data_IF_717446347399
#
_entry.id   IF_717446347399
#
_cell.length_a   1.000
_cell.length_b   1.000
_cell.length_c   1.000
_cell.angle_alpha   90.00
_cell.angle_beta   90.00
_cell.angle_gamma   90.00
#
_symmetry.space_group_name_H-M   'P 1'
#
loop_
_entity.id
_entity.type
_entity.pdbx_description
1 polymer ?
#
# COMPACT_ATOMS: atom_id res chain seq x y z
N UNK A 1 9.06 -18.78 -4.56
CA UNK A 1 9.30 -17.31 -3.09
C UNK A 1 7.71 -17.64 -2.99
N UNK A 2 6.79 -17.49 -1.40
CA UNK A 2 5.41 -17.62 -1.92
C UNK A 2 5.27 -15.91 -1.86
N UNK A 3 4.18 -15.62 -2.29
CA UNK A 3 3.67 -14.13 -2.30
C UNK A 3 2.08 -14.02 -1.96
N UNK A 4 1.85 -13.31 -1.04
CA UNK A 4 0.39 -13.08 -1.00
C UNK A 4 -0.12 -12.22 -1.43
N UNK A 5 -1.54 -12.32 -2.18
CA UNK A 5 -2.21 -11.53 -2.99
C UNK A 5 -3.35 -10.29 -2.11
N UNK A 6 -3.20 -9.38 -2.31
CA UNK A 6 -3.91 -8.23 -1.48
C UNK A 6 -5.31 -7.98 -2.71
N UNK A 7 -6.45 -8.35 -1.81
CA UNK A 7 -7.76 -8.39 -2.98
C UNK A 7 -8.64 -7.50 -1.87
N UNK A 8 -8.53 -6.29 -0.98
CA UNK A 8 -8.90 -5.15 -0.67
C UNK A 8 -8.33 -4.19 -0.02
N UNK A 9 -8.90 -3.17 0.22
CA UNK A 9 -8.03 -2.02 0.82
C UNK A 9 -8.30 -2.51 2.60
N UNK A 10 -9.28 -2.99 2.76
CA UNK A 10 -8.86 -4.08 4.21
C UNK A 10 -7.88 -5.24 4.58
N UNK A 11 -7.60 -5.88 3.53
CA UNK A 11 -7.02 -6.65 2.98
C UNK A 11 -5.52 -6.29 3.55
N UNK A 12 -5.02 -4.92 2.54
CA UNK A 12 -3.79 -4.15 2.59
C UNK A 12 -3.88 -3.94 4.07
N UNK A 13 -4.96 -3.02 4.68
CA UNK A 13 -4.59 -2.26 6.04
C UNK A 13 -3.99 -3.68 7.43
N UNK A 14 -4.85 -4.47 7.27
CA UNK A 14 -4.23 -6.17 7.99
C UNK A 14 -2.72 -6.27 7.78
N UNK A 15 -2.22 -6.45 6.80
CA UNK A 15 -1.01 -7.08 6.22
C UNK A 15 0.13 -5.90 6.43
N UNK A 16 -0.44 -4.62 6.58
CA UNK A 16 0.69 -3.36 5.99
C UNK A 16 0.49 -3.17 7.98
N UNK A 17 0.25 -3.89 8.86
CA UNK A 17 0.22 -3.39 10.49
C UNK A 17 1.78 -2.88 10.83
N UNK A 18 2.80 -3.81 10.12
CA UNK A 18 4.40 -3.32 10.07
C UNK A 18 4.38 -3.24 9.16
N UNK A 19 5.60 -2.45 8.88
CA UNK A 19 6.66 -2.04 7.42
C UNK A 19 6.99 -3.31 6.49
N UNK A 20 6.39 -3.50 5.41
CA UNK A 20 5.94 -4.66 5.09
C UNK A 20 6.38 -4.63 3.48
N UNK A 21 7.53 -5.36 2.80
CA UNK A 21 7.60 -5.24 1.44
C UNK A 21 6.38 -5.29 0.26
N UNK A 22 6.15 -5.02 -0.02
CA UNK A 22 4.49 -5.27 -1.51
C UNK A 22 5.25 -4.27 -2.94
N UNK A 23 4.75 -5.64 -3.95
CA UNK A 23 4.84 -5.05 -4.95
C UNK A 23 3.70 -5.10 -5.69
N UNK A 24 3.69 -4.14 -6.97
CA UNK A 24 2.72 -4.44 -7.90
C UNK A 24 3.70 -4.96 -9.01
N UNK A 25 2.63 -6.57 -9.71
CA UNK A 25 3.21 -7.02 -10.80
C UNK A 25 2.99 -5.94 -12.15
N UNK A 26 3.95 -5.74 -13.12
CA UNK A 26 3.35 -5.54 -14.29
C UNK A 26 3.72 -6.39 -15.24
N UNK A 27 3.53 -5.48 -16.70
CA UNK A 27 3.62 -6.49 -17.64
C UNK A 27 5.08 -6.79 -18.31
N UNK A 28 5.59 -8.03 -18.83
CA UNK A 28 6.88 -8.30 -18.99
C UNK A 28 7.19 -9.11 -17.64
N UNK A 29 7.10 -9.55 -16.42
CA UNK A 29 7.64 -10.02 -15.84
C UNK A 29 7.93 -8.86 -14.84
N UNK A 30 8.11 -7.75 -15.06
CA UNK A 30 8.58 -7.01 -13.80
C UNK A 30 7.63 -6.70 -12.72
N UNK A 31 8.27 -5.91 -11.80
CA UNK A 31 7.57 -5.25 -10.65
C UNK A 31 8.10 -3.79 -9.81
N UNK A 32 6.79 -3.38 -8.95
CA UNK A 32 7.15 -1.80 -8.84
C UNK A 32 6.79 -2.50 -7.03
N UNK A 33 8.67 -2.67 -6.44
CA UNK A 33 8.25 -3.05 -4.83
C UNK A 33 8.16 -1.04 -4.22
N UNK A 34 7.57 -1.54 -3.19
CA UNK A 34 7.21 -0.55 -2.52
C UNK A 34 7.39 -0.96 -0.90
N UNK A 35 7.39 -0.50 -0.04
CA UNK A 35 7.02 -0.33 1.36
C UNK A 35 6.43 0.32 2.31
N UNK A 36 5.26 -0.31 2.44
CA UNK A 36 3.69 0.12 3.03
C UNK A 36 3.41 0.01 4.32
N UNK A 37 3.38 0.67 5.30
CA UNK A 37 2.45 0.95 6.65
C UNK A 37 1.47 1.64 6.81
N UNK A 38 0.67 1.32 7.13
CA UNK A 38 -1.26 1.17 7.19
C UNK A 38 -1.18 2.17 9.47
N UNK A 39 -1.29 3.14 9.46
CA UNK A 39 -1.27 3.82 11.15
C UNK A 39 -2.39 4.36 11.11
N UNK A 40 -2.98 3.77 12.12
CA UNK A 40 -4.60 4.36 12.51
C UNK A 40 -3.99 5.70 13.72
N UNK A 41 -3.93 7.23 13.52
CA UNK A 41 -3.81 7.81 14.91
C UNK A 41 -4.56 8.29 15.42
N UNK A 42 -4.61 8.10 16.97
CA UNK A 42 -5.79 9.11 17.49
C UNK A 42 -5.67 10.70 17.47
N UNK A 43 -6.42 10.97 17.05
CA UNK A 43 -7.23 12.19 16.91
C UNK A 43 -6.10 13.67 17.42
N UNK A 44 -5.83 14.63 16.55
CA UNK A 44 -6.29 16.01 16.74
C UNK A 44 -7.72 16.14 16.29
N UNK A 45 -8.18 17.07 17.88
CA UNK A 45 -9.42 17.65 17.62
C UNK A 45 -11.03 16.15 17.49
N UNK A 46 -10.85 15.09 17.81
CA UNK A 46 -11.48 14.12 17.74
C UNK A 46 -11.68 13.40 16.85
N UNK A 47 -11.55 12.89 15.72
CA UNK A 47 -11.35 12.64 14.30
C UNK A 47 -10.14 11.80 14.31
N UNK A 48 -10.43 10.56 14.12
CA UNK A 48 -9.37 9.28 13.79
C UNK A 48 -9.04 9.58 12.38
N UNK A 49 -7.63 9.52 11.94
CA UNK A 49 -6.92 10.01 11.35
C UNK A 49 -6.28 8.38 11.26
N UNK A 50 -6.36 8.06 9.59
CA UNK A 50 -5.90 6.50 8.90
C UNK A 50 -4.98 6.95 8.06
N UNK A 51 -3.33 6.60 7.89
CA UNK A 51 -2.51 7.08 6.73
C UNK A 51 -1.43 5.83 6.35
N UNK A 52 -1.61 5.72 5.11
CA UNK A 52 -0.84 5.00 4.59
C UNK A 52 0.49 5.59 3.92
N UNK A 53 1.02 5.28 5.22
CA UNK A 53 3.07 5.56 4.59
C UNK A 53 3.50 4.61 3.18
N UNK A 54 4.29 5.12 2.50
CA UNK A 54 3.96 4.62 1.02
C UNK A 54 5.50 4.59 0.83
N UNK A 55 6.78 4.14 0.84
CA UNK A 55 8.21 4.31 0.56
C UNK A 55 8.09 3.82 -0.90
N UNK A 56 8.28 4.20 -2.06
CA UNK A 56 8.91 4.28 -3.52
C UNK A 56 9.42 3.99 -4.05
N UNK A 57 10.38 2.70 -3.90
CA UNK A 57 12.07 2.17 -4.26
C UNK A 57 11.88 3.36 -6.02
N UNK A 58 11.17 3.28 -6.65
CA UNK A 58 11.48 4.33 -8.40
C UNK A 58 11.97 5.26 -7.68
N UNK A 59 11.00 6.13 -6.96
CA UNK A 59 11.56 7.56 -6.80
C UNK A 59 12.28 7.83 -5.47
N UNK A 60 12.88 6.91 -4.68
CA UNK A 60 13.66 7.26 -3.52
C UNK A 60 12.59 8.08 -2.57
N UNK A 61 11.10 8.05 -2.08
CA UNK A 61 10.15 9.29 -1.78
C UNK A 61 9.40 8.32 -0.63
N UNK A 62 9.03 8.80 0.83
CA UNK A 62 8.19 8.75 1.28
C UNK A 62 6.86 9.28 0.71
N UNK A 63 5.88 8.77 0.68
CA UNK A 63 4.56 9.66 0.16
C UNK A 63 3.05 9.04 1.72
N UNK A 64 2.30 10.06 1.77
CA UNK A 64 1.38 9.73 2.58
C UNK A 64 0.17 9.85 1.97
N UNK A 65 -0.73 9.26 2.27
CA UNK A 65 -2.30 8.88 1.57
C UNK A 65 -3.23 8.42 2.65
N UNK A 66 -4.33 9.19 2.85
CA UNK A 66 -5.68 8.69 2.93
C UNK A 66 -6.06 7.74 2.31
N UNK A 67 -7.12 6.68 2.71
CA UNK A 67 -7.68 5.82 2.01
C UNK A 67 -8.04 6.27 0.48
N UNK A 68 -9.09 7.16 0.45
CA UNK A 68 -9.38 8.34 -0.47
C UNK A 68 -7.67 8.52 -1.96
N UNK A 69 -6.94 9.16 -1.08
CA UNK A 69 -5.70 9.64 -1.80
C UNK A 69 -5.00 8.52 -2.78
N UNK A 70 -5.11 6.96 -1.76
CA UNK A 70 -4.41 5.63 -2.17
C UNK A 70 -4.97 5.02 -3.34
N UNK A 71 -6.30 5.51 -3.77
CA UNK A 71 -6.94 5.15 -4.58
C UNK A 71 -6.49 6.26 -6.27
N UNK A 72 -6.80 7.60 -5.65
CA UNK A 72 -6.52 8.49 -6.55
C UNK A 72 -5.33 8.98 -7.11
N UNK A 73 -4.26 9.23 -6.39
CA UNK A 73 -3.17 9.52 -6.54
C UNK A 73 -2.03 8.33 -6.59
N UNK A 74 -2.12 7.51 -6.22
CA UNK A 74 -1.26 6.10 -6.19
C UNK A 74 -2.20 4.81 -7.26
N UNK A 75 -0.86 4.26 -7.61
CA UNK A 75 -1.15 3.17 -8.07
C UNK A 75 -1.66 1.70 -7.57
N UNK A 76 -1.71 1.87 -6.69
CA UNK A 76 -1.74 0.63 -5.29
C UNK A 76 -3.35 0.20 -5.62
N UNK A 77 -4.13 1.19 -4.92
CA UNK A 77 -5.45 1.35 -5.62
C UNK A 77 -6.35 -0.15 -6.87
N UNK A 78 -5.63 0.67 -7.75
CA UNK A 78 -5.68 0.29 -9.23
C UNK A 78 -5.16 -0.93 -9.27
N UNK A 79 -4.14 -1.44 -8.67
CA UNK A 79 -3.54 -2.47 -8.78
C UNK A 79 -4.49 -3.89 -7.79
N UNK A 80 -4.85 -3.06 -6.32
CA UNK A 80 -5.64 -4.34 -6.06
C UNK A 80 -7.03 -4.20 -6.92
N UNK A 81 -7.64 -3.74 -7.49
CA UNK A 81 -8.72 -3.76 -8.24
C UNK A 81 -8.01 -4.76 -9.29
N UNK A 82 -7.07 -4.66 -10.01
CA UNK A 82 -6.37 -5.32 -10.92
C UNK A 82 -5.78 -6.79 -10.64
N UNK A 83 -6.09 -7.16 -9.06
CA UNK A 83 -5.53 -8.20 -8.61
C UNK A 83 -3.58 -8.65 -8.96
N UNK A 84 -3.04 -7.32 -8.93
CA UNK A 84 -1.65 -7.40 -9.35
C UNK A 84 -1.27 -6.50 -7.96
N UNK A 85 -1.64 -6.04 -6.87
CA UNK A 85 -0.96 -6.22 -5.52
C UNK A 85 -0.62 -7.44 -4.37
N UNK A 86 0.84 -7.63 -4.24
CA UNK A 86 1.59 -8.69 -3.47
C UNK A 86 2.02 -8.17 -2.66
N UNK A 87 1.63 -9.10 -1.08
CA UNK A 87 2.76 -8.62 0.06
C UNK A 87 3.97 -9.75 -0.57
N UNK A 88 5.42 -9.36 -0.20
CA UNK A 88 6.38 -10.30 -0.27
C UNK A 88 6.48 -11.01 1.35
N UNK A 89 6.98 -12.61 1.03
CA UNK A 89 6.52 -12.75 2.66
C UNK A 89 8.22 -14.01 2.61
#
# INVERSE_FOLDING_TARGET
MKHKLITSVEHLKKEAKEESEFFIALNGGLCSSKDIHYCVEEKVSGILKSTFYVYNYVVGMMQEYTEEELFTLSNIGEAIEKKALYKRM
#
